data_IF_007882676027
#
_entry.id   IF_007882676027
#
_cell.length_a   1.000
_cell.length_b   1.000
_cell.length_c   1.000
_cell.angle_alpha   90.00
_cell.angle_beta   90.00
_cell.angle_gamma   90.00
#
_symmetry.space_group_name_H-M   'P 1'
#
loop_
_entity.id
_entity.type
_entity.pdbx_description
1 polymer ?
#
# COMPACT_ATOMS: atom_id res chain seq x y z
N UNK A 1 15.07 47.16 -39.37
CA UNK A 1 15.23 46.17 -38.30
C UNK A 1 14.06 46.28 -37.72
N UNK A 2 13.16 45.11 -38.18
CA UNK A 2 13.09 43.60 -37.03
C UNK A 2 13.45 43.69 -35.68
N UNK A 3 12.38 43.50 -34.35
CA UNK A 3 11.49 42.26 -34.81
C UNK A 3 10.04 42.64 -34.23
N UNK A 4 8.93 41.83 -34.82
CA UNK A 4 7.67 41.88 -33.98
C UNK A 4 7.74 40.17 -33.61
N UNK A 5 7.51 40.65 -32.53
CA UNK A 5 7.28 38.96 -32.15
C UNK A 5 6.13 39.46 -30.06
N UNK A 6 4.70 38.77 -30.75
CA UNK A 6 4.12 38.15 -30.38
C UNK A 6 3.40 37.91 -28.71
N UNK A 7 2.50 38.05 -28.04
CA UNK A 7 1.75 37.80 -26.92
C UNK A 7 2.06 36.29 -26.73
N UNK A 8 2.25 35.84 -25.49
CA UNK A 8 2.21 33.96 -25.57
C UNK A 8 1.31 34.10 -24.12
N UNK A 9 -0.43 33.69 -24.97
CA UNK A 9 -0.88 33.34 -23.65
C UNK A 9 -0.76 31.60 -23.92
N UNK A 10 -1.60 31.01 -22.51
CA UNK A 10 -1.94 29.79 -22.28
C UNK A 10 -1.39 29.16 -21.47
N UNK A 11 -1.66 28.15 -21.12
CA UNK A 11 -3.05 27.97 -20.44
C UNK A 11 -3.53 27.35 -19.06
N UNK A 12 -5.26 27.12 -18.79
CA UNK A 12 -5.48 26.79 -17.56
C UNK A 12 -5.79 25.03 -18.18
N UNK A 13 -5.76 23.99 -17.14
CA UNK A 13 -6.50 22.79 -17.46
C UNK A 13 -5.98 21.71 -18.27
N UNK A 14 -4.86 21.82 -18.63
CA UNK A 14 -4.10 20.04 -19.44
C UNK A 14 -2.90 19.63 -18.56
N UNK A 15 -2.17 20.32 -16.99
CA UNK A 15 -1.58 20.23 -16.29
C UNK A 15 -1.62 19.36 -15.21
N UNK A 16 -3.17 20.06 -14.78
CA UNK A 16 -3.76 19.22 -13.46
C UNK A 16 -3.44 17.58 -13.54
N UNK A 17 -3.85 17.20 -14.94
CA UNK A 17 -4.40 15.82 -14.80
C UNK A 17 -3.17 14.80 -14.71
N UNK A 18 -1.44 15.35 -15.50
CA UNK A 18 -0.52 15.00 -15.64
C UNK A 18 0.32 14.94 -14.23
N UNK A 19 -0.01 16.31 -13.16
CA UNK A 19 0.15 15.99 -12.16
C UNK A 19 -0.92 14.89 -10.85
N UNK A 20 -1.67 14.79 -10.81
CA UNK A 20 -2.53 13.77 -10.47
C UNK A 20 -1.87 12.20 -11.11
N UNK A 21 -1.90 12.19 -11.92
CA UNK A 21 -1.28 10.75 -12.66
C UNK A 21 0.21 10.09 -12.08
N UNK A 22 0.80 11.83 -11.95
CA UNK A 22 2.26 11.40 -11.84
C UNK A 22 2.07 11.08 -9.90
N UNK A 23 1.43 12.03 -9.00
CA UNK A 23 1.31 11.43 -8.03
C UNK A 23 0.45 10.58 -7.46
N UNK A 24 -0.06 9.83 -8.75
CA UNK A 24 -1.19 8.40 -8.78
C UNK A 24 -0.15 7.20 -9.18
N UNK A 25 1.03 7.56 -10.02
CA UNK A 25 2.10 6.59 -9.89
C UNK A 25 2.85 6.59 -9.12
N UNK A 26 3.02 7.40 -8.23
CA UNK A 26 3.83 7.47 -6.72
C UNK A 26 3.38 7.60 -5.77
N UNK A 27 2.10 7.31 -5.32
CA UNK A 27 2.19 6.90 -3.63
C UNK A 27 2.81 6.75 -2.92
N UNK A 28 3.46 7.91 -2.57
CA UNK A 28 4.54 7.39 -1.01
C UNK A 28 3.81 6.59 0.03
N UNK A 29 4.51 5.42 0.09
CA UNK A 29 4.35 4.62 1.46
C UNK A 29 3.49 5.50 2.95
N UNK A 30 2.76 5.33 2.80
CA UNK A 30 2.15 5.65 4.32
C UNK A 30 2.85 5.42 5.17
N UNK A 31 3.56 4.23 5.62
CA UNK A 31 4.59 3.83 6.83
C UNK A 31 5.80 3.67 6.04
N UNK A 32 6.82 4.68 5.61
CA UNK A 32 8.32 4.18 5.26
C UNK A 32 9.65 3.61 6.02
N UNK A 33 9.20 3.49 7.01
CA UNK A 33 9.96 2.85 7.97
C UNK A 33 9.63 1.26 7.71
N UNK A 34 8.44 0.93 6.99
CA UNK A 34 8.23 -0.59 7.47
C UNK A 34 7.76 -0.98 5.20
N UNK A 35 9.29 -0.07 4.58
CA UNK A 35 8.31 -0.94 3.36
C UNK A 35 9.52 -2.12 3.11
N UNK A 36 10.62 -1.96 4.19
CA UNK A 36 11.51 -3.34 4.15
C UNK A 36 10.97 -4.34 5.18
N UNK A 37 10.88 -5.59 4.24
CA UNK A 37 9.99 -7.02 5.02
C UNK A 37 10.39 -6.87 6.25
N UNK A 38 11.82 -7.14 6.65
CA UNK A 38 12.37 -7.63 8.10
C UNK A 38 11.99 -6.85 8.58
N UNK A 39 11.70 -5.17 8.15
CA UNK A 39 11.09 -4.35 9.87
C UNK A 39 9.89 -4.84 9.96
N UNK A 40 9.02 -5.14 8.92
CA UNK A 40 7.41 -5.67 8.88
C UNK A 40 7.51 -7.13 9.92
N UNK A 41 8.28 -8.00 10.06
CA UNK A 41 8.18 -9.21 10.43
C UNK A 41 8.81 -8.90 11.98
N UNK A 42 10.00 -7.91 11.81
CA UNK A 42 10.30 -7.53 13.22
C UNK A 42 9.26 -6.79 14.00
N UNK A 43 8.44 -6.33 13.98
CA UNK A 43 7.09 -5.53 14.64
C UNK A 43 6.18 -6.86 15.27
N UNK A 44 6.50 -8.01 14.81
CA UNK A 44 5.45 -8.90 15.32
C UNK A 44 5.86 -10.18 16.74
N UNK A 45 7.08 -9.01 17.06
CA UNK A 45 7.78 -10.20 18.55
C UNK A 45 6.63 -10.23 19.48
N UNK A 46 5.68 -9.13 19.68
CA UNK A 46 4.01 -9.47 20.63
C UNK A 46 3.20 -10.37 19.98
N UNK A 47 3.14 -10.52 18.95
CA UNK A 47 1.91 -11.24 18.54
C UNK A 47 1.06 -12.52 18.72
N UNK A 48 0.23 -12.41 18.95
CA UNK A 48 -0.68 -13.56 19.56
C UNK A 48 -0.85 -15.00 19.22
N UNK A 49 0.45 -16.02 19.71
CA UNK A 49 0.53 -17.16 19.51
C UNK A 49 -0.84 -17.89 18.89
N UNK A 50 -1.98 -17.50 19.59
CA UNK A 50 -3.23 -18.18 19.39
C UNK A 50 -3.63 -17.77 18.09
N UNK A 51 -3.65 -17.20 17.07
CA UNK A 51 -3.91 -16.20 16.04
C UNK A 51 -3.14 -17.45 14.64
N UNK A 52 -4.11 -17.76 13.83
CA UNK A 52 -3.66 -18.68 13.03
C UNK A 52 -2.99 -17.82 11.71
N UNK A 53 -2.62 -16.62 11.74
CA UNK A 53 -2.35 -15.77 11.18
C UNK A 53 -0.42 -15.55 11.03
N UNK A 54 0.28 -15.97 10.69
CA UNK A 54 1.24 -15.79 10.78
C UNK A 54 2.06 -14.70 11.01
N UNK A 55 3.60 -14.29 11.60
CA UNK A 55 4.10 -13.20 11.34
C UNK A 55 4.33 -13.18 10.06
N UNK A 56 5.11 -14.15 9.36
CA UNK A 56 5.38 -13.97 7.93
C UNK A 56 4.26 -13.77 6.61
N UNK A 57 3.03 -14.52 7.21
CA UNK A 57 2.15 -14.23 6.22
C UNK A 57 1.46 -12.52 6.09
N UNK A 58 1.83 -11.92 7.19
CA UNK A 58 1.14 -10.78 7.72
C UNK A 58 2.63 -9.78 7.13
N UNK A 59 3.55 -9.84 7.35
CA UNK A 59 4.59 -9.59 6.77
C UNK A 59 4.29 -9.44 5.19
N UNK A 60 4.25 -10.68 4.69
CA UNK A 60 4.50 -10.60 3.22
C UNK A 60 3.16 -10.32 2.73
N UNK A 61 2.39 -9.67 3.53
CA UNK A 61 1.14 -9.39 2.85
C UNK A 61 0.96 -7.53 2.78
N UNK A 62 1.97 -7.22 3.69
CA UNK A 62 2.56 -5.81 3.33
C UNK A 62 2.27 -4.92 5.03
N UNK A 63 1.73 -5.86 5.67
CA UNK A 63 1.31 -5.54 6.76
C UNK A 63 2.45 -5.48 8.51
N UNK A 64 2.30 -4.75 9.08
CA UNK A 64 3.47 -4.67 10.40
C UNK A 64 2.50 -4.57 11.55
N UNK A 65 2.87 -4.83 12.80
CA UNK A 65 1.91 -5.25 13.45
C UNK A 65 2.18 -3.73 14.44
N UNK A 66 0.31 -3.20 15.07
CA UNK A 66 0.29 -1.82 15.36
C UNK A 66 0.35 -1.92 17.06
N UNK A 67 1.04 -3.37 17.87
CA UNK A 67 1.76 -3.05 19.24
C UNK A 67 0.12 -3.30 20.34
N UNK A 68 -1.05 -3.55 19.11
CA UNK A 68 -2.32 -3.61 20.09
C UNK A 68 -3.46 -4.68 19.17
N UNK A 69 -3.43 -5.77 20.31
CA UNK A 69 -4.26 -6.88 19.88
C UNK A 69 -3.96 -7.60 18.66
N UNK A 70 -4.57 -7.67 17.68
CA UNK A 70 -4.28 -8.33 16.66
C UNK A 70 -4.34 -7.10 15.28
N UNK A 71 -3.97 -6.14 15.46
CA UNK A 71 -4.17 -4.44 14.65
C UNK A 71 -2.72 -4.88 13.87
N UNK A 72 -3.23 -5.05 12.56
CA UNK A 72 -2.12 -4.86 11.69
C UNK A 72 -2.60 -3.44 10.88
N UNK A 73 -1.47 -2.76 10.12
CA UNK A 73 -1.60 -1.65 9.31
C UNK A 73 -0.49 -2.00 8.29
N UNK A 74 -0.98 -1.78 6.86
CA UNK A 74 -0.25 -2.18 5.50
C UNK A 74 0.77 -0.52 5.67
N UNK A 75 1.91 -0.65 5.56
CA UNK A 75 2.53 0.25 5.26
C UNK A 75 2.86 1.07 3.80
N UNK A 76 1.81 0.28 2.75
CA UNK A 76 2.33 0.87 1.46
C UNK A 76 0.76 2.29 1.86
N UNK A 77 -0.33 1.54 1.86
CA UNK A 77 -1.78 2.22 1.56
C UNK A 77 -2.57 2.87 3.05
N UNK A 78 -1.59 2.68 4.61
CA UNK A 78 -2.22 2.87 5.35
C UNK A 78 -2.97 2.29 5.93
N UNK A 79 -4.09 1.22 5.26
CA UNK A 79 -5.16 0.69 6.47
C UNK A 79 -5.03 -0.18 7.15
N UNK A 80 -5.64 -0.43 8.60
CA UNK A 80 -5.84 -0.90 9.32
C UNK A 80 -6.83 -2.15 9.37
N UNK A 81 -6.00 -3.10 9.32
CA UNK A 81 -7.26 -4.42 9.77
C UNK A 81 -7.32 -5.24 10.99
N UNK A 82 -7.85 -5.67 11.72
CA UNK A 82 -7.87 -6.35 12.98
C UNK A 82 -9.22 -7.38 13.25
N UNK A 83 -9.16 -7.84 14.55
CA UNK A 83 -10.28 -9.26 14.23
C UNK A 83 -10.32 -10.21 13.61
N UNK A 84 -8.96 -10.85 13.54
CA UNK A 84 -9.20 -11.54 12.05
C UNK A 84 -9.48 -12.82 12.81
N UNK A 85 -10.35 -14.01 12.14
CA UNK A 85 -10.85 -14.93 11.88
C UNK A 85 -9.98 -15.96 11.56
N UNK A 86 -9.85 -17.37 11.86
CA UNK A 86 -9.18 -18.31 11.65
C UNK A 86 -9.25 -18.54 10.73
N UNK A 87 -9.67 -18.40 9.66
CA UNK A 87 -10.10 -18.65 7.77
C UNK A 87 -9.39 -18.02 7.81
N UNK A 88 -9.37 -16.60 8.05
CA UNK A 88 -9.13 -15.54 7.31
C UNK A 88 -7.69 -15.35 6.62
N UNK A 89 -7.54 -15.03 5.49
CA UNK A 89 -5.68 -15.12 4.80
C UNK A 89 -5.58 -13.61 4.60
N UNK A 90 -4.56 -13.14 4.97
CA UNK A 90 -4.05 -11.52 5.49
C UNK A 90 -4.12 -11.20 4.00
N UNK A 91 -2.94 -11.57 2.98
CA UNK A 91 -3.44 -10.79 1.54
C UNK A 91 -4.50 -10.61 0.99
N UNK A 92 -5.72 -11.50 1.30
CA UNK A 92 -7.19 -11.33 0.77
C UNK A 92 -8.13 -10.32 1.60
N UNK A 93 -7.43 -10.74 2.78
CA UNK A 93 -8.07 -9.21 3.74
C UNK A 93 -7.51 -8.08 2.91
N UNK A 94 -6.75 -7.83 2.80
CA UNK A 94 -5.68 -6.99 1.85
C UNK A 94 -6.29 -6.32 0.68
N UNK A 95 -6.42 -7.07 -0.13
CA UNK A 95 -7.10 -6.63 -1.15
C UNK A 95 -8.37 -6.47 -1.30
N UNK A 96 -9.45 -7.36 -0.45
CA UNK A 96 -10.58 -6.91 0.01
C UNK A 96 -10.92 -5.88 0.57
N UNK A 97 -10.44 -4.81 1.31
CA UNK A 97 -10.02 -3.84 2.01
C UNK A 97 -9.68 -2.49 1.33
N UNK A 98 -8.82 -2.72 0.55
CA UNK A 98 -7.65 -1.67 -0.12
C UNK A 98 -7.46 -2.49 -1.90
N UNK A 99 -8.43 -2.18 -2.27
CA UNK A 99 -8.60 -2.90 -4.01
C UNK A 99 -7.09 -1.77 -4.82
N UNK A 100 -7.42 -0.20 -3.98
CA UNK A 100 -6.09 0.45 -4.42
C UNK A 100 -4.91 0.56 -4.05
N UNK A 101 -4.15 -0.41 -3.35
CA UNK A 101 -3.29 -0.30 -2.40
C UNK A 101 -2.11 -0.31 -3.63
N UNK A 102 -1.00 0.35 -3.66
CA UNK A 102 -0.14 0.46 -4.63
C UNK A 102 0.70 -1.13 -4.57
N UNK A 103 1.36 -1.78 -3.06
CA UNK A 103 1.84 -2.60 -2.82
C UNK A 103 1.29 -3.90 -3.27
N UNK A 104 -0.22 -3.80 -3.70
CA UNK A 104 -1.05 -5.53 -4.30
C UNK A 104 -1.03 -4.83 -5.61
N UNK A 105 -0.62 -4.01 -6.23
CA UNK A 105 -0.86 -3.55 -8.22
C UNK A 105 0.35 -3.62 -8.48
N UNK A 106 2.11 -3.58 -7.61
CA UNK A 106 2.95 -3.85 -8.08
C UNK A 106 3.56 -5.34 -8.23
N UNK A 107 4.50 -5.66 -8.83
CA UNK A 107 4.68 -7.04 -9.19
C UNK A 107 5.23 -7.88 -7.56
N UNK A 108 4.90 -7.07 -6.60
CA UNK A 108 5.70 -7.87 -5.37
C UNK A 108 4.40 -8.39 -4.60
N UNK A 109 3.43 -7.64 -5.68
CA UNK A 109 1.79 -8.17 -4.40
C UNK A 109 1.03 -8.78 -5.43
N UNK A 110 1.44 -9.43 -7.38
CA UNK A 110 0.94 -9.90 -7.93
C UNK A 110 0.40 -10.99 -8.27
N UNK A 111 2.03 -12.38 -7.30
CA UNK A 111 1.79 -13.34 -7.33
C UNK A 111 0.85 -13.83 -6.48
N UNK A 112 0.12 -12.73 -5.48
CA UNK A 112 -1.13 -13.08 -4.71
C UNK A 112 -2.62 -12.79 -5.37
N UNK A 113 -2.93 -11.95 -6.14
CA UNK A 113 -3.83 -12.04 -6.62
C UNK A 113 -4.80 -13.30 -7.81
N UNK A 114 -3.52 -14.24 -8.49
CA UNK A 114 -4.36 -14.98 -9.35
C UNK A 114 -4.98 -16.24 -8.73
N UNK A 115 -5.13 -16.11 -7.34
CA UNK A 115 -5.80 -16.90 -6.48
C UNK A 115 -7.15 -16.51 -5.76
N UNK A 116 -7.59 -15.69 -6.36
CA UNK A 116 -8.81 -15.04 -6.11
C UNK A 116 -10.48 -15.38 -7.08
N UNK A 117 -9.60 -16.02 -8.15
CA UNK A 117 -11.06 -16.32 -9.29
C UNK A 117 -10.54 -17.49 -9.49
#
# INVERSE_FOLDING_TARGET
MAEETTSRTHPTGEDDAQIHQYLSAHKKPAHPDFVDYKKRLDSFKLWLPALNQTPEQMAASGFFYANFRDVVICFSCGIYLGAFERCDVPIIEHARHSKDCYFLQTDIGSECREKIY
#
